data_IF_908503606445
#
_entry.id   IF_908503606445
#
_cell.length_a   1.000
_cell.length_b   1.000
_cell.length_c   1.000
_cell.angle_alpha   90.00
_cell.angle_beta   90.00
_cell.angle_gamma   90.00
#
_symmetry.space_group_name_H-M   'P 1'
#
loop_
_entity.id
_entity.type
_entity.pdbx_description
1 polymer ?
#
# COMPACT_ATOMS: atom_id res chain seq x y z
N UNK A 1 -25.35 -4.14 0.50
CA UNK A 1 -25.06 -5.62 0.25
C UNK A 1 -25.69 -5.95 -1.33
N UNK A 2 -25.44 -5.76 -2.38
CA UNK A 2 -25.70 -6.40 -3.52
C UNK A 2 -26.23 -7.86 -3.58
N UNK A 3 -26.93 -8.91 -4.27
CA UNK A 3 -27.17 -10.18 -4.99
C UNK A 3 -25.26 -10.56 -5.75
N UNK A 4 -24.80 -9.94 -6.22
CA UNK A 4 -23.68 -9.98 -6.76
C UNK A 4 -22.16 -9.48 -5.81
N UNK A 5 -22.41 -9.10 -4.41
CA UNK A 5 -21.83 -9.61 -3.74
C UNK A 5 -21.58 -10.83 -2.71
N UNK A 6 -23.32 -11.17 -2.56
CA UNK A 6 -23.24 -12.53 -2.34
C UNK A 6 -22.60 -13.58 -3.19
N UNK A 7 -22.86 -14.20 -4.16
CA UNK A 7 -22.20 -14.85 -4.92
C UNK A 7 -20.97 -14.88 -4.69
N UNK A 8 -19.99 -13.58 -5.17
CA UNK A 8 -18.40 -13.70 -4.93
C UNK A 8 -18.33 -14.31 -3.16
N UNK A 9 -19.16 -14.04 -2.12
CA UNK A 9 -18.59 -14.65 -0.97
C UNK A 9 -19.08 -15.93 -0.87
N UNK A 10 -19.69 -16.50 -1.81
CA UNK A 10 -19.93 -17.97 -2.02
C UNK A 10 -18.21 -18.79 -2.50
N UNK A 11 -17.42 -17.94 -3.10
CA UNK A 11 -16.00 -18.93 -4.09
C UNK A 11 -15.38 -19.52 -3.10
N UNK A 12 -15.53 -21.12 -3.32
CA UNK A 12 -13.96 -21.97 -2.87
C UNK A 12 -13.08 -21.86 -3.17
N UNK A 13 -12.11 -20.93 -4.21
CA UNK A 13 -10.68 -20.55 -3.99
C UNK A 13 -10.75 -19.26 -4.01
N UNK A 14 -10.24 -18.51 -3.36
CA UNK A 14 -9.49 -17.12 -3.18
C UNK A 14 -8.17 -16.42 -3.75
N UNK A 15 -8.39 -15.50 -5.01
CA UNK A 15 -7.68 -15.20 -6.01
C UNK A 15 -6.43 -14.92 -5.36
N UNK A 16 -4.99 -14.75 -5.89
CA UNK A 16 -4.45 -14.46 -5.64
C UNK A 16 -4.13 -12.96 -5.41
N UNK A 17 -4.99 -12.28 -6.10
CA UNK A 17 -5.11 -10.73 -5.86
C UNK A 17 -5.92 -10.77 -4.48
N UNK A 18 -7.50 -10.93 -4.30
CA UNK A 18 -7.52 -10.86 -3.22
C UNK A 18 -7.39 -11.57 -1.42
N UNK A 19 -6.17 -12.60 -1.74
CA UNK A 19 -5.15 -12.95 -0.59
C UNK A 19 -4.35 -11.61 -0.48
N UNK A 20 -3.65 -11.29 -1.62
CA UNK A 20 -2.81 -9.71 -1.37
C UNK A 20 -3.46 -8.49 -1.08
N UNK A 21 -4.96 -8.65 -1.20
CA UNK A 21 -5.67 -7.20 -0.87
C UNK A 21 -6.44 -7.48 0.66
N UNK A 22 -6.50 -8.74 1.21
CA UNK A 22 -7.10 -8.94 1.99
C UNK A 22 -5.29 -8.97 3.60
N UNK A 23 -4.00 -8.98 2.93
CA UNK A 23 -2.93 -8.61 3.30
C UNK A 23 -2.69 -7.53 3.99
N UNK A 24 -2.58 -6.40 2.60
CA UNK A 24 -2.51 -5.49 2.47
C UNK A 24 -3.57 -4.71 3.49
N UNK A 25 -4.82 -4.92 3.48
CA UNK A 25 -5.70 -4.39 4.40
C UNK A 25 -5.57 -4.52 5.58
N UNK A 26 -4.90 -5.25 7.05
CA UNK A 26 -4.08 -5.64 7.75
C UNK A 26 -2.67 -4.65 8.13
N UNK A 27 -2.39 -4.79 6.78
CA UNK A 27 -0.59 -3.74 7.20
C UNK A 27 -0.42 -2.48 6.80
N UNK A 28 -1.82 -2.14 5.96
CA UNK A 28 -1.83 -0.46 5.85
C UNK A 28 -2.41 0.40 7.21
N UNK A 29 -1.41 1.33 7.47
CA UNK A 29 -1.76 1.93 8.77
C UNK A 29 -3.04 2.89 8.08
N UNK A 30 -4.47 2.26 8.08
CA UNK A 30 -5.34 3.15 7.65
C UNK A 30 -5.51 5.14 8.66
N UNK A 31 -5.90 4.60 9.56
CA UNK A 31 -5.92 5.68 10.95
C UNK A 31 -4.71 6.76 10.34
N UNK A 32 -3.72 6.12 10.13
CA UNK A 32 -2.68 7.15 10.68
C UNK A 32 -2.69 7.99 8.93
N UNK A 33 -3.04 7.58 8.06
CA UNK A 33 -2.85 7.74 6.69
C UNK A 33 -4.23 8.63 6.83
N UNK A 34 -5.49 8.40 7.04
CA UNK A 34 -6.28 9.21 6.88
C UNK A 34 -6.40 10.26 8.13
N UNK A 35 -5.86 10.21 9.09
CA UNK A 35 -5.09 11.66 10.09
C UNK A 35 -4.29 12.52 9.10
N UNK A 36 -3.51 12.07 8.81
CA UNK A 36 -2.79 12.90 7.95
C UNK A 36 -3.33 13.69 6.97
N UNK A 37 -4.23 13.12 6.09
CA UNK A 37 -4.74 13.70 5.01
C UNK A 37 -6.03 14.83 4.88
N UNK A 38 -7.04 14.03 6.31
CA UNK A 38 -8.42 14.37 6.91
C UNK A 38 -7.87 16.32 7.00
N UNK A 39 -7.28 16.80 7.36
CA UNK A 39 -7.02 18.42 7.59
C UNK A 39 -7.08 19.12 5.85
N UNK A 40 -6.50 18.55 5.25
CA UNK A 40 -6.82 18.47 3.76
C UNK A 40 -8.00 18.17 2.47
N UNK A 41 -8.29 17.22 2.95
CA UNK A 41 -9.37 16.84 2.11
C UNK A 41 -11.37 17.53 2.61
N UNK A 42 -11.81 17.81 1.48
CA UNK A 42 -12.79 18.82 1.50
C UNK A 42 -14.24 18.48 2.03
N UNK A 43 -14.66 19.16 2.76
CA UNK A 43 -15.20 19.26 3.81
C UNK A 43 -17.29 19.12 2.67
N UNK A 44 -17.86 18.49 3.35
CA UNK A 44 -19.04 18.43 2.73
C UNK A 44 -19.83 19.71 3.05
N UNK A 45 -19.76 20.47 1.47
CA UNK A 45 -20.22 21.65 1.73
C UNK A 45 -21.84 21.42 0.84
N UNK A 46 -22.52 22.14 0.49
CA UNK A 46 -23.77 22.53 -0.61
C UNK A 46 -23.70 22.24 -2.08
N UNK A 47 -22.43 21.32 -2.30
CA UNK A 47 -21.88 21.06 -3.63
C UNK A 47 -22.01 19.45 -3.78
N UNK A 48 -21.58 18.99 -4.76
CA UNK A 48 -21.12 17.30 -4.68
C UNK A 48 -20.91 16.79 -3.60
N UNK A 49 -21.00 15.54 -2.30
CA UNK A 49 -20.28 15.54 -1.44
C UNK A 49 -19.34 14.60 -1.89
N UNK A 50 -18.22 15.14 -1.46
CA UNK A 50 -16.91 14.34 -1.74
C UNK A 50 -16.85 12.62 -1.24
N UNK A 51 -16.23 12.14 -1.88
CA UNK A 51 -16.67 10.95 -1.86
C UNK A 51 -15.93 10.87 -0.05
N UNK A 52 -15.95 9.50 0.55
CA UNK A 52 -15.09 9.09 1.57
C UNK A 52 -13.79 9.01 1.69
N UNK A 53 -13.16 10.05 2.32
CA UNK A 53 -11.44 9.65 2.15
C UNK A 53 -10.62 8.31 2.41
N UNK A 54 -11.40 7.49 3.17
CA UNK A 54 -10.72 6.53 3.12
C UNK A 54 -10.82 5.35 1.77
N UNK A 55 -11.42 6.03 1.07
CA UNK A 55 -12.28 5.00 0.05
C UNK A 55 -11.70 5.62 -1.17
N UNK A 56 -11.16 6.88 -1.35
CA UNK A 56 -10.31 7.73 -2.17
C UNK A 56 -8.47 7.16 -1.76
N UNK A 57 -8.53 6.94 -0.33
CA UNK A 57 -7.21 6.89 -0.10
C UNK A 57 -6.71 5.12 -0.83
N UNK A 58 -7.78 4.21 -0.32
CA UNK A 58 -7.74 2.95 -1.14
C UNK A 58 -7.73 2.67 -2.63
N UNK A 59 -8.33 3.51 -3.53
CA UNK A 59 -8.23 3.81 -4.85
C UNK A 59 -6.92 4.46 -5.17
N UNK A 60 -6.59 5.12 -4.96
CA UNK A 60 -5.12 5.59 -4.79
C UNK A 60 -3.95 4.49 -4.73
N UNK A 61 -3.93 3.63 -3.54
CA UNK A 61 -3.43 2.30 -2.97
C UNK A 61 -3.28 1.75 -4.09
N UNK A 62 -4.63 0.91 -4.72
CA UNK A 62 -4.94 0.13 -5.66
C UNK A 62 -4.23 0.84 -6.92
N UNK A 63 -4.52 2.13 -7.28
CA UNK A 63 -3.59 2.17 -8.61
C UNK A 63 -2.27 2.48 -8.19
N UNK A 64 -1.52 2.65 -7.16
CA UNK A 64 -0.06 2.52 -7.04
C UNK A 64 0.27 0.71 -6.72
N UNK A 65 -0.22 -0.26 -6.52
CA UNK A 65 0.25 -1.72 -5.94
C UNK A 65 0.01 -2.20 -7.88
N UNK A 66 -1.51 -1.85 -8.28
CA UNK A 66 -1.31 -2.26 -9.76
C UNK A 66 -0.93 -1.36 -11.09
N UNK A 67 -0.19 -0.50 -11.21
CA UNK A 67 0.32 0.56 -11.82
C UNK A 67 -0.91 0.79 -12.68
N UNK A 68 -2.21 1.24 -12.23
CA UNK A 68 -3.41 1.72 -13.02
C UNK A 68 -3.33 3.43 -13.07
N UNK A 69 -3.34 3.60 -14.23
CA UNK A 69 -3.90 5.17 -14.51
C UNK A 69 -5.36 5.58 -13.98
N UNK A 70 -5.76 6.46 -13.62
CA UNK A 70 -7.09 7.11 -13.99
C UNK A 70 -8.57 6.43 -14.31
N UNK A 71 -7.97 6.29 -15.76
CA UNK A 71 -9.00 5.49 -16.66
C UNK A 71 -8.97 4.39 -16.38
N UNK A 72 -7.68 3.71 -16.35
CA UNK A 72 -7.85 1.80 -16.03
C UNK A 72 -8.51 1.52 -14.71
N UNK A 73 -8.42 2.50 -13.51
CA UNK A 73 -8.84 2.13 -12.37
C UNK A 73 -10.45 2.75 -12.16
N UNK A 74 -11.02 3.97 -12.62
CA UNK A 74 -12.32 3.62 -13.01
C UNK A 74 -13.02 2.38 -13.42
N UNK A 75 -12.44 2.22 -14.65
CA UNK A 75 -12.93 0.54 -15.47
C UNK A 75 -12.66 -0.89 -14.35
N UNK A 76 -11.36 -0.98 -13.94
CA UNK A 76 -11.43 -1.58 -12.84
C UNK A 76 -12.24 -1.49 -11.73
N UNK A 77 -12.82 -0.54 -11.32
CA UNK A 77 -13.86 -0.51 -9.87
C UNK A 77 -14.76 -0.95 -10.70
N UNK A 78 -15.61 -1.00 -11.63
CA UNK A 78 -16.08 -1.15 -12.47
C UNK A 78 -16.75 -3.16 -12.86
N UNK A 79 -15.49 -3.34 -13.07
CA UNK A 79 -15.51 -5.28 -13.98
C UNK A 79 -14.79 -5.99 -12.83
N UNK A 80 -13.94 -5.29 -11.86
CA UNK A 80 -13.22 -6.09 -10.68
C UNK A 80 -14.14 -6.58 -9.32
N UNK A 81 -15.10 -6.96 -9.10
CA UNK A 81 -16.02 -6.81 -7.63
C UNK A 81 -14.63 -6.91 -6.46
N UNK A 82 -13.36 -7.64 -6.33
CA UNK A 82 -12.67 -7.23 -5.34
C UNK A 82 -12.00 -6.35 -5.04
N UNK A 83 -11.41 -5.75 -5.73
CA UNK A 83 -11.25 -3.62 -6.11
C UNK A 83 -12.08 -2.78 -5.83
N UNK A 84 -13.21 -2.99 -6.08
CA UNK A 84 -14.42 -2.36 -5.30
C UNK A 84 -14.69 -3.09 -4.50
N UNK A 85 -14.86 -4.12 -3.96
CA UNK A 85 -14.99 -4.39 -2.31
C UNK A 85 -14.28 -3.95 -1.52
N UNK A 86 -12.89 -3.98 -2.06
CA UNK A 86 -11.36 -3.37 -1.22
C UNK A 86 -11.74 -1.74 -1.06
N UNK A 87 -11.79 -1.30 -1.99
CA UNK A 87 -12.62 0.05 -1.84
C UNK A 87 -13.30 0.70 -0.99
N UNK A 88 -14.42 -0.04 -0.55
CA UNK A 88 -15.97 -0.18 0.09
C UNK A 88 -16.36 0.47 -0.71
N UNK A 89 -16.78 0.11 -1.88
CA UNK A 89 -17.62 0.40 -3.23
C UNK A 89 -18.49 -0.34 -3.58
N UNK A 90 -19.76 -0.20 -3.79
CA UNK A 90 -20.95 -0.93 -4.02
C UNK A 90 -21.34 -0.52 -5.55
N UNK A 91 -21.68 -1.64 -6.05
CA UNK A 91 -22.67 -1.15 -7.19
C UNK A 91 -24.02 -0.38 -7.72
N UNK A 92 -24.38 -0.26 -6.42
CA UNK A 92 -25.76 0.42 -5.63
C UNK A 92 -25.67 1.72 -5.72
N UNK A 93 -24.46 2.56 -5.54
CA UNK A 93 -23.91 3.64 -5.52
C UNK A 93 -23.17 4.32 -6.68
N UNK A 94 -22.90 5.73 -7.32
CA UNK A 94 -22.04 6.27 -8.28
C UNK A 94 -20.31 5.65 -8.06
N UNK A 95 -20.10 5.27 -8.54
CA UNK A 95 -18.44 4.87 -8.87
C UNK A 95 -17.58 6.58 -9.22
N UNK A 96 -16.42 6.52 -8.55
CA UNK A 96 -15.48 7.28 -8.98
C UNK A 96 -15.38 7.50 -9.99
N UNK A 97 -15.37 8.38 -10.77
CA UNK A 97 -14.81 9.29 -12.39
C UNK A 97 -13.70 9.25 -12.02
N UNK A 98 -12.86 9.01 -13.59
CA UNK A 98 -11.31 9.27 -13.87
C UNK A 98 -11.00 10.49 -13.51
N UNK A 99 -11.78 11.50 -13.20
CA UNK A 99 -11.67 12.94 -13.21
C UNK A 99 -11.62 12.88 -11.40
N UNK A 100 -12.49 12.39 -10.88
CA UNK A 100 -12.04 12.21 -9.27
C UNK A 100 -10.74 11.63 -8.86
N UNK A 101 -10.62 10.72 -9.56
CA UNK A 101 -9.30 10.03 -8.88
C UNK A 101 -8.19 10.87 -9.10
N UNK A 102 -8.18 11.90 -10.16
CA UNK A 102 -7.18 12.70 -10.33
C UNK A 102 -6.95 13.88 -9.72
N UNK A 103 -8.32 14.34 -9.23
CA UNK A 103 -8.67 15.52 -8.68
C UNK A 103 -7.97 15.21 -7.05
N UNK A 104 -7.94 13.66 -6.32
CA UNK A 104 -7.68 13.19 -5.28
C UNK A 104 -6.03 12.93 -5.44
N UNK A 105 -5.34 12.94 -6.23
CA UNK A 105 -3.93 12.73 -6.76
C UNK A 105 -3.19 13.64 -6.84
N UNK A 106 -3.80 15.36 -7.38
CA UNK A 106 -3.93 16.13 -7.49
C UNK A 106 -3.62 16.92 -5.85
N UNK A 107 -4.80 16.64 -5.12
CA UNK A 107 -4.44 17.39 -3.45
C UNK A 107 -3.57 16.72 -2.63
N UNK A 108 -3.10 15.34 -3.02
CA UNK A 108 -1.93 14.74 -2.67
C UNK A 108 -0.47 15.44 -2.87
N UNK A 109 -0.33 15.60 -3.69
CA UNK A 109 0.93 16.73 -4.60
C UNK A 109 0.69 17.68 -4.21
N UNK A 110 -0.17 19.05 -4.15
CA UNK A 110 -0.63 19.78 -3.93
C UNK A 110 -0.08 20.24 -2.22
N UNK A 111 -0.24 19.29 -1.71
CA UNK A 111 -0.15 19.18 0.13
C UNK A 111 1.17 18.49 0.52
N UNK A 112 2.19 17.80 -0.83
CA UNK A 112 3.08 17.03 -0.45
C UNK A 112 3.03 15.88 0.22
N UNK A 113 2.25 15.44 0.33
CA UNK A 113 1.53 14.10 1.36
C UNK A 113 2.17 12.81 1.46
N UNK A 114 2.79 12.85 -0.38
CA UNK A 114 3.65 12.07 -0.44
C UNK A 114 4.66 10.94 0.45
N UNK A 115 5.31 12.30 0.56
CA UNK A 115 6.39 11.94 1.99
C UNK A 115 6.03 11.71 3.30
N UNK A 116 4.86 12.23 3.86
CA UNK A 116 4.34 11.71 4.66
C UNK A 116 3.38 11.08 5.20
N UNK A 117 2.81 10.19 3.79
CA UNK A 117 2.41 8.58 3.46
C UNK A 117 3.25 8.15 3.93
N UNK A 118 4.38 8.13 2.97
CA UNK A 118 5.80 7.36 3.21
C UNK A 118 6.33 7.32 4.63
N UNK A 119 6.65 8.27 5.55
CA UNK A 119 7.07 8.75 6.70
C UNK A 119 6.52 7.43 7.43
N UNK A 120 4.73 7.79 7.99
CA UNK A 120 3.59 7.19 8.13
C UNK A 120 3.63 5.53 8.40
N UNK A 121 3.92 5.14 6.93
CA UNK A 121 4.00 3.94 6.70
C UNK A 121 4.98 3.33 7.09
N UNK A 122 6.43 4.29 7.23
CA UNK A 122 8.01 3.39 7.85
C UNK A 122 7.55 3.25 8.87
N UNK A 123 7.39 4.17 9.47
CA UNK A 123 7.09 4.12 11.42
C UNK A 123 5.99 2.64 12.07
N UNK A 124 5.24 3.00 11.03
CA UNK A 124 4.39 1.66 11.25
C UNK A 124 4.91 0.69 11.05
N UNK A 125 5.75 0.21 10.28
CA UNK A 125 6.88 -0.83 9.91
C UNK A 125 8.00 -1.18 10.71
N UNK A 126 8.20 0.02 11.04
CA UNK A 126 9.95 -0.26 12.00
C UNK A 126 9.10 -0.65 13.80
N UNK A 127 7.88 -0.44 13.81
CA UNK A 127 7.50 -0.76 15.11
C UNK A 127 6.98 -2.29 15.09
N UNK A 128 6.93 -2.35 13.72
CA UNK A 128 7.40 -4.44 13.55
C UNK A 128 8.33 -4.94 13.28
N UNK A 129 9.54 -3.86 13.39
CA UNK A 129 10.89 -4.56 13.03
C UNK A 129 11.38 -5.06 11.31
N UNK A 130 10.01 -3.56 10.52
CA UNK A 130 10.13 -4.06 8.65
C UNK A 130 10.85 -2.61 8.77
N UNK A 131 11.17 -2.55 6.96
CA UNK A 131 11.46 -0.87 6.65
C UNK A 131 11.62 -1.01 5.56
N UNK A 132 10.76 0.16 4.54
CA UNK A 132 10.62 0.34 3.40
C UNK A 132 12.07 1.09 2.58
N UNK A 133 12.52 1.05 1.27
CA UNK A 133 13.17 2.29 0.90
C UNK A 133 12.37 2.99 -0.18
N UNK A 134 12.87 3.57 -0.41
CA UNK A 134 12.21 4.79 -1.39
C UNK A 134 12.50 4.60 -2.44
N UNK A 135 11.44 3.85 -3.50
CA UNK A 135 11.58 3.83 -4.60
C UNK A 135 9.91 3.12 -5.32
N UNK A 136 9.10 3.91 -5.72
CA UNK A 136 7.79 3.17 -5.94
C UNK A 136 6.93 2.52 -4.78
N UNK A 137 5.53 2.90 -4.36
CA UNK A 137 4.80 2.45 -3.09
C UNK A 137 5.03 0.48 -3.40
N UNK A 138 5.36 0.04 -4.74
CA UNK A 138 4.85 -1.15 -5.31
C UNK A 138 6.30 -2.10 -5.08
N UNK A 139 7.47 -1.85 -5.51
CA UNK A 139 8.70 -2.57 -5.27
C UNK A 139 9.22 -2.89 -3.88
N UNK A 140 8.29 -2.88 -2.89
CA UNK A 140 8.54 -3.37 -1.49
C UNK A 140 8.49 -5.02 -1.49
N UNK A 141 9.60 -5.60 -1.65
CA UNK A 141 10.31 -6.68 -1.52
C UNK A 141 10.23 -6.39 -0.08
N UNK A 142 9.46 -6.91 0.65
CA UNK A 142 9.42 -6.86 2.04
C UNK A 142 11.04 -7.84 2.66
N UNK A 143 12.13 -6.69 2.22
CA UNK A 143 13.48 -7.40 2.46
C UNK A 143 13.53 -7.17 4.41
N UNK A 144 12.92 -8.83 4.64
CA UNK A 144 13.81 -9.31 6.22
C UNK A 144 15.07 -8.58 6.25
N UNK A 145 15.44 -8.18 7.30
CA UNK A 145 16.18 -7.09 7.69
C UNK A 145 16.93 -8.28 8.03
N UNK A 146 18.39 -8.65 7.37
CA UNK A 146 18.99 -10.28 7.51
C UNK A 146 19.07 -9.92 9.27
N UNK A 147 19.09 -10.63 10.24
CA UNK A 147 19.38 -10.66 10.93
C UNK A 147 20.44 -9.96 11.50
N UNK A 148 20.99 -9.04 11.99
CA UNK A 148 22.58 -8.04 11.91
C UNK A 148 22.71 -8.97 13.74
N UNK A 149 23.44 -9.82 13.60
CA UNK A 149 23.75 -10.78 14.85
C UNK A 149 24.11 -9.61 15.69
N UNK A 150 23.34 -9.65 16.83
CA UNK A 150 23.71 -10.22 18.51
C UNK A 150 22.41 -10.15 19.52
N UNK A 151 22.14 -10.86 20.30
CA UNK A 151 22.50 -11.84 21.23
C UNK A 151 23.30 -11.09 22.52
N UNK A 152 22.96 -11.21 23.83
CA UNK A 152 22.88 -10.10 24.97
C UNK A 152 24.94 -9.98 25.18
N UNK A 153 25.86 -10.24 24.32
CA UNK A 153 26.82 -9.83 24.61
C UNK A 153 27.83 -9.33 23.68
N UNK A 154 27.16 -8.84 22.87
CA UNK A 154 27.86 -7.57 21.64
C UNK A 154 29.26 -7.47 20.72
N UNK A 155 29.75 -9.37 20.96
CA UNK A 155 31.13 -9.27 19.82
C UNK A 155 30.46 -10.19 18.69
N UNK A 156 31.36 -9.66 17.62
CA UNK A 156 31.42 -9.18 16.39
C UNK A 156 32.29 -11.11 15.49
N UNK A 157 31.12 -11.57 15.34
CA UNK A 157 31.26 -12.98 14.39
C UNK A 157 32.58 -12.95 13.59
N UNK A 158 33.74 -13.74 13.91
CA UNK A 158 34.89 -13.48 13.31
C UNK A 158 35.20 -14.49 11.73
N UNK A 159 34.29 -14.77 11.36
CA UNK A 159 33.97 -15.26 10.00
C UNK A 159 33.28 -14.73 8.75
N UNK A 160 32.81 -13.35 9.14
CA UNK A 160 32.42 -12.90 8.24
C UNK A 160 32.98 -12.05 7.71
N UNK A 161 33.63 -12.44 6.32
CA UNK A 161 34.59 -11.21 5.43
C UNK A 161 33.91 -10.83 4.74
N UNK A 162 33.59 -8.80 4.24
CA UNK A 162 32.87 -8.26 3.21
C UNK A 162 34.10 -7.88 2.19
N UNK A 163 34.02 -7.96 0.90
CA UNK A 163 34.55 -8.20 0.00
C UNK A 163 33.68 -7.34 -0.98
N UNK A 164 34.36 -5.90 -1.53
CA UNK A 164 33.61 -4.75 -2.54
C UNK A 164 34.31 -4.89 -4.02
N UNK A 165 32.70 -5.16 -4.84
CA UNK A 165 32.75 -5.26 -6.05
C UNK A 165 32.24 -4.24 -6.81
N UNK A 166 32.85 -3.02 -7.11
CA UNK A 166 32.14 -2.05 -7.98
C UNK A 166 31.71 -1.16 -6.15
N UNK A 167 30.72 -0.30 -6.44
CA UNK A 167 29.67 0.54 -5.43
C UNK A 167 28.72 -0.17 -4.77
N UNK A 168 28.87 -1.58 -4.57
CA UNK A 168 27.66 -2.67 -3.97
C UNK A 168 28.40 -3.39 -3.14
N UNK A 169 28.13 -2.91 -2.04
CA UNK A 169 28.76 -4.02 -0.99
C UNK A 169 28.05 -5.27 -1.14
N UNK A 170 28.15 -6.81 -1.15
CA UNK A 170 27.96 -8.36 -1.29
C UNK A 170 28.26 -8.76 0.61
N UNK A 171 27.65 -9.63 0.60
CA UNK A 171 27.93 -10.43 2.14
C UNK A 171 27.41 -12.15 1.39
N UNK A 172 28.89 -12.63 1.39
CA UNK A 172 28.69 -14.40 0.86
C UNK A 172 29.26 -14.94 1.65
N UNK A 173 28.55 -16.22 2.26
CA UNK A 173 29.23 -17.21 2.64
C UNK A 173 29.87 -18.37 2.29
N UNK A 174 31.25 -18.31 2.59
CA UNK A 174 31.80 -19.51 1.60
C UNK A 174 31.65 -20.72 2.44
N UNK A 175 30.96 -22.13 1.76
CA UNK A 175 30.61 -23.01 2.08
C UNK A 175 31.99 -23.61 1.66
N UNK A 176 32.86 -24.21 2.91
CA UNK A 176 34.05 -24.77 2.43
C UNK A 176 33.42 -26.59 2.79
N UNK A 177 33.62 -27.49 0.95
CA UNK A 177 33.99 -28.71 1.74
C UNK A 177 35.48 -28.96 0.62
#
# INVERSE_FOLDING_TARGET
MSFSDFEYAGKRKQTRRERFLAEMEQVVPWSGLVALIEPHYPKAGGGRKPYPLETMLRIHLLQNWFSLRDPAMEEALYEITSMRQFARLTLSAPIPEDTTIMNFRHLLEKHQLAAGILETINNYLQDKGLSLRQGTIVDATIIHAPSSTKNKEGKRDPEMHQTKKGNQYCVSRTQVV
#
